data_IF_813433003827
#
_entry.id   IF_813433003827
#
_cell.length_a   1.000
_cell.length_b   1.000
_cell.length_c   1.000
_cell.angle_alpha   90.00
_cell.angle_beta   90.00
_cell.angle_gamma   90.00
#
_symmetry.space_group_name_H-M   'P 1'
#
loop_
_entity.id
_entity.type
_entity.pdbx_description
1 polymer ?
#
# COMPACT_ATOMS: atom_id res chain seq x y z
N UNK A 1 -23.45 11.68 -9.00
CA UNK A 1 -24.24 10.58 -8.92
C UNK A 1 -24.23 9.66 -7.71
N UNK A 2 -25.29 8.79 -7.63
CA UNK A 2 -25.42 7.98 -6.23
C UNK A 2 -24.35 6.92 -6.15
N UNK A 3 -23.79 6.76 -5.72
CA UNK A 3 -22.25 5.98 -5.17
C UNK A 3 -23.03 4.41 -4.81
N UNK A 4 -24.14 4.19 -3.83
CA UNK A 4 -24.14 3.34 -3.47
C UNK A 4 -26.20 3.78 -3.18
N UNK A 5 -26.80 2.64 -3.69
CA UNK A 5 -28.33 2.03 -3.73
C UNK A 5 -28.50 0.78 -2.66
N UNK A 6 -29.96 0.91 -2.20
CA UNK A 6 -30.26 -0.20 -1.40
C UNK A 6 -31.75 -0.33 -1.30
N UNK A 7 -32.55 -0.97 -1.75
CA UNK A 7 -33.67 -1.25 -2.25
C UNK A 7 -34.21 -1.92 -0.38
N UNK A 8 -34.92 -0.83 -0.05
CA UNK A 8 -36.19 -1.62 1.29
C UNK A 8 -36.09 -3.19 1.18
N UNK A 9 -36.27 -3.81 1.96
CA UNK A 9 -36.50 -5.04 2.52
C UNK A 9 -38.13 -5.23 3.23
N UNK A 10 -39.07 -6.36 2.98
CA UNK A 10 -40.04 -6.58 3.80
C UNK A 10 -39.17 -6.49 5.48
N UNK A 11 -37.82 -7.44 5.62
CA UNK A 11 -37.46 -7.43 6.62
C UNK A 11 -37.05 -6.35 7.45
N UNK A 12 -36.72 -5.20 6.75
CA UNK A 12 -36.60 -3.76 7.20
C UNK A 12 -37.40 -2.98 7.94
N UNK A 13 -38.99 -3.25 7.43
CA UNK A 13 -40.23 -2.58 7.59
C UNK A 13 -40.23 -2.24 9.35
N UNK A 14 -40.23 -0.85 9.55
CA UNK A 14 -40.40 0.13 10.70
C UNK A 14 -38.91 0.32 11.19
N UNK A 15 -37.59 0.19 10.35
CA UNK A 15 -36.69 0.63 11.18
C UNK A 15 -36.18 1.78 9.79
N UNK A 16 -35.49 2.77 10.71
CA UNK A 16 -34.76 3.89 10.23
C UNK A 16 -33.98 3.80 8.92
N UNK A 17 -34.02 4.87 7.68
CA UNK A 17 -32.91 4.80 7.60
C UNK A 17 -31.64 4.96 8.06
N UNK A 18 -31.03 5.29 9.42
CA UNK A 18 -30.32 5.05 10.05
C UNK A 18 -29.73 3.79 10.51
N UNK A 19 -30.57 3.02 10.66
CA UNK A 19 -30.62 1.26 11.11
C UNK A 19 -30.61 0.25 10.06
N UNK A 20 -31.02 0.56 8.70
CA UNK A 20 -30.84 0.69 7.69
C UNK A 20 -29.12 0.86 6.94
N UNK A 21 -28.95 1.76 6.96
CA UNK A 21 -27.58 1.84 6.75
C UNK A 21 -26.81 1.18 6.99
N UNK A 22 -27.23 1.23 8.67
CA UNK A 22 -25.72 0.45 9.53
C UNK A 22 -25.72 -0.94 9.22
N UNK A 23 -27.20 -1.61 9.06
CA UNK A 23 -27.07 -3.12 8.88
C UNK A 23 -26.27 -3.59 8.17
N UNK A 24 -26.99 -2.45 6.26
CA UNK A 24 -26.20 -3.23 5.02
C UNK A 24 -24.91 -2.78 4.83
N UNK A 25 -24.30 -1.88 4.75
CA UNK A 25 -23.09 -1.22 5.12
C UNK A 25 -22.03 -0.95 6.34
N UNK A 26 -20.94 -1.65 5.61
CA UNK A 26 -19.99 -0.82 6.74
C UNK A 26 -19.14 0.09 7.56
N UNK A 27 -20.29 1.13 7.11
CA UNK A 27 -19.76 2.50 6.98
C UNK A 27 -19.36 2.90 8.30
N UNK A 28 -18.16 3.84 8.55
CA UNK A 28 -17.62 4.16 9.82
C UNK A 28 -18.72 5.51 10.49
N UNK A 29 -18.70 5.09 11.85
CA UNK A 29 -19.39 6.16 12.66
C UNK A 29 -19.14 7.98 12.03
N UNK A 30 -17.83 7.96 11.65
CA UNK A 30 -17.40 9.49 10.91
C UNK A 30 -18.15 9.86 9.79
N UNK A 31 -18.43 8.93 8.94
CA UNK A 31 -18.87 9.29 7.67
C UNK A 31 -20.47 8.82 7.60
N UNK A 32 -21.08 8.09 8.61
CA UNK A 32 -22.43 8.12 8.59
C UNK A 32 -22.33 9.67 9.27
N UNK A 33 -22.00 10.22 10.10
CA UNK A 33 -22.34 11.23 10.89
C UNK A 33 -22.18 12.77 9.62
N UNK A 34 -21.14 12.28 8.76
CA UNK A 34 -20.68 13.18 7.57
C UNK A 34 -21.64 13.47 6.33
N UNK A 35 -22.46 12.39 6.27
CA UNK A 35 -23.44 11.64 5.61
C UNK A 35 -25.20 12.84 5.92
N UNK A 36 -25.51 12.73 7.04
CA UNK A 36 -26.00 13.25 7.68
C UNK A 36 -26.26 15.08 7.71
N UNK A 37 -24.98 15.17 7.84
CA UNK A 37 -24.67 16.87 8.19
C UNK A 37 -24.57 17.06 6.75
N UNK A 38 -24.38 16.63 5.77
CA UNK A 38 -23.79 17.20 3.90
C UNK A 38 -25.64 16.43 3.66
N UNK A 39 -26.14 16.58 3.88
CA UNK A 39 -26.94 15.77 3.35
C UNK A 39 -27.77 14.60 2.19
N UNK A 40 -26.94 13.98 2.08
CA UNK A 40 -25.87 12.84 1.26
C UNK A 40 -26.94 11.44 0.70
N UNK A 41 -28.02 11.90 1.47
CA UNK A 41 -28.98 10.39 1.68
C UNK A 41 -30.07 11.03 1.17
N UNK A 42 -30.45 10.19 -0.12
CA UNK A 42 -31.66 10.55 -0.91
C UNK A 42 -32.88 9.21 -0.70
N UNK A 43 -34.30 9.73 -0.41
CA UNK A 43 -35.24 8.37 -0.19
C UNK A 43 -35.70 8.35 -1.91
N UNK A 44 -36.05 7.39 -2.73
CA UNK A 44 -36.94 8.05 -3.70
C UNK A 44 -36.46 8.95 -4.99
N UNK A 45 -34.91 9.41 -4.87
CA UNK A 45 -34.41 10.37 -5.38
C UNK A 45 -34.47 11.99 -4.31
N UNK A 46 -35.49 12.19 -3.52
CA UNK A 46 -35.28 12.79 -2.69
C UNK A 46 -34.34 13.15 -1.45
N UNK A 47 -34.05 14.54 -1.23
CA UNK A 47 -33.40 13.90 0.35
C UNK A 47 -34.14 13.94 1.44
N UNK A 48 -33.56 12.96 2.58
CA UNK A 48 -33.96 12.05 3.50
C UNK A 48 -33.15 12.73 4.61
N UNK A 49 -34.05 11.98 5.75
CA UNK A 49 -33.13 12.23 7.06
C UNK A 49 -33.19 10.86 7.70
N UNK A 50 -31.95 10.71 8.53
CA UNK A 50 -31.60 9.21 8.92
C UNK A 50 -32.42 8.62 9.58
N UNK A 51 -34.06 9.33 10.63
CA UNK A 51 -34.85 9.02 11.09
C UNK A 51 -36.53 8.62 10.67
N UNK A 52 -36.52 9.06 9.11
CA UNK A 52 -37.51 8.37 8.43
C UNK A 52 -37.49 7.08 8.55
N UNK A 53 -38.50 6.51 8.52
CA UNK A 53 -38.90 4.85 8.38
C UNK A 53 -39.27 4.72 6.88
N UNK A 54 -38.59 4.47 6.08
CA UNK A 54 -39.26 4.13 4.55
C UNK A 54 -40.05 2.57 4.78
N UNK A 55 -40.86 2.11 3.51
CA UNK A 55 -41.38 1.85 3.00
C UNK A 55 -40.94 0.35 2.41
N UNK A 56 -41.14 -1.30 2.55
CA UNK A 56 -40.51 -2.09 1.04
C UNK A 56 -40.52 -1.29 -0.18
N UNK A 57 -39.72 -1.61 -0.47
CA UNK A 57 -39.40 -1.37 -2.49
C UNK A 57 -38.93 0.14 -2.23
N UNK A 58 -39.51 0.97 -1.30
CA UNK A 58 -38.21 2.53 -1.58
C UNK A 58 -36.61 2.08 -1.37
N UNK A 59 -36.63 3.01 -2.32
CA UNK A 59 -34.51 3.16 -2.63
C UNK A 59 -34.19 4.15 -1.85
N UNK A 60 -32.59 3.76 -0.98
CA UNK A 60 -32.37 4.90 -0.52
C UNK A 60 -31.26 4.75 -1.04
N UNK A 61 -30.84 5.66 -1.63
CA UNK A 61 -29.40 6.06 -2.67
C UNK A 61 -28.53 7.01 -1.79
N UNK A 62 -27.31 7.07 -1.87
CA UNK A 62 -26.07 7.70 -0.73
C UNK A 62 -25.15 8.22 -2.08
N UNK A 63 -24.92 9.56 -2.11
CA UNK A 63 -23.79 10.38 -2.63
C UNK A 63 -22.71 9.97 -2.07
N UNK A 64 -21.28 10.36 -2.56
CA UNK A 64 -20.30 10.65 -1.93
C UNK A 64 -20.21 12.51 -1.34
N UNK A 65 -19.54 12.68 -0.63
CA UNK A 65 -19.29 14.04 -0.68
C UNK A 65 -18.39 14.55 -1.80
N UNK A 66 -18.04 15.58 -2.24
CA UNK A 66 -17.55 16.42 -2.89
C UNK A 66 -15.82 16.81 -1.87
N UNK A 67 -14.88 15.94 -2.05
CA UNK A 67 -13.78 16.44 -1.44
C UNK A 67 -12.48 16.81 -2.50
N UNK A 68 -11.57 17.45 -2.25
CA UNK A 68 -10.46 17.78 -2.75
C UNK A 68 -9.39 18.06 -2.52
N UNK A 69 -8.43 17.57 -3.28
CA UNK A 69 -6.73 17.27 -2.84
C UNK A 69 -6.02 18.44 -2.73
N UNK A 70 -5.40 18.44 -1.74
CA UNK A 70 -4.19 19.60 -1.28
C UNK A 70 -3.28 19.79 -2.47
N UNK A 71 -2.98 18.96 -3.18
CA UNK A 71 -1.50 18.68 -3.76
C UNK A 71 -1.52 19.20 -4.57
N UNK A 72 -0.30 19.85 -5.71
CA UNK A 72 -0.14 20.64 -6.73
C UNK A 72 -0.30 19.62 -7.61
N UNK A 73 -0.96 19.69 -8.83
CA UNK A 73 -1.44 18.91 -10.06
C UNK A 73 0.58 18.67 -10.34
N UNK A 74 1.48 17.65 -10.69
CA UNK A 74 2.29 17.54 -11.35
C UNK A 74 2.26 16.20 -12.83
N UNK A 75 2.58 16.63 -13.77
CA UNK A 75 2.63 15.25 -14.99
C UNK A 75 3.65 14.63 -14.89
N UNK A 76 3.28 13.59 -13.69
CA UNK A 76 3.91 12.70 -13.39
C UNK A 76 3.39 11.44 -13.81
N UNK A 77 4.17 10.31 -15.16
CA UNK A 77 3.59 9.07 -15.70
C UNK A 77 2.81 8.20 -14.28
N UNK A 78 1.76 7.55 -14.25
CA UNK A 78 1.59 6.62 -13.64
C UNK A 78 2.03 5.65 -14.50
N UNK A 79 2.01 4.26 -13.62
CA UNK A 79 1.87 3.04 -14.31
C UNK A 79 0.81 2.40 -13.38
N UNK A 80 -0.38 2.35 -14.01
CA UNK A 80 -1.49 2.32 -13.38
C UNK A 80 -1.52 0.00 -13.25
N UNK A 81 -1.66 -0.40 -12.38
CA UNK A 81 -1.66 -2.04 -12.38
C UNK A 81 -3.60 -2.46 -12.28
N UNK A 82 -4.32 -1.47 -11.57
CA UNK A 82 -5.47 -1.83 -11.42
C UNK A 82 -6.47 -0.26 -11.06
N UNK A 83 -7.28 -0.23 -11.81
CA UNK A 83 -8.26 1.03 -11.35
C UNK A 83 -9.99 -0.11 -11.60
N UNK A 84 -10.82 0.96 -10.64
CA UNK A 84 -12.45 0.68 -10.80
C UNK A 84 -12.82 2.28 -9.87
N UNK A 85 -14.23 2.21 -9.61
CA UNK A 85 -14.83 2.83 -8.84
C UNK A 85 -14.24 3.35 -7.72
N UNK A 86 -13.08 2.02 -6.82
CA UNK A 86 -13.45 2.16 -5.87
C UNK A 86 -11.82 2.09 -5.47
N UNK A 87 -10.26 2.12 -6.53
CA UNK A 87 -9.58 1.49 -5.85
C UNK A 87 -8.46 2.36 -7.26
N UNK A 88 -7.71 2.82 -6.96
CA UNK A 88 -6.50 3.35 -8.25
C UNK A 88 -5.08 2.68 -7.47
N UNK A 89 -4.34 1.73 -8.10
CA UNK A 89 -3.68 0.95 -7.41
C UNK A 89 -2.43 0.90 -8.68
N UNK A 90 -1.35 1.75 -8.56
CA UNK A 90 -0.35 1.71 -8.69
C UNK A 90 0.77 0.90 -8.53
N UNK A 91 1.65 0.82 -9.44
CA UNK A 91 3.28 0.59 -9.66
C UNK A 91 4.11 1.93 -9.15
N UNK A 92 4.43 2.08 -8.44
CA UNK A 92 5.26 3.11 -7.86
C UNK A 92 6.64 3.59 -8.42
N UNK A 93 7.07 4.12 -9.12
CA UNK A 93 8.45 4.10 -9.87
C UNK A 93 9.57 4.82 -8.56
N UNK A 94 10.54 3.97 -8.45
CA UNK A 94 11.19 4.71 -7.55
C UNK A 94 12.28 6.36 -7.83
N UNK A 95 12.68 6.74 -6.81
CA UNK A 95 12.97 7.88 -6.36
C UNK A 95 12.02 8.95 -6.59
N UNK A 96 10.80 8.57 -6.26
CA UNK A 96 9.64 9.27 -5.71
C UNK A 96 8.82 9.28 -4.78
N UNK A 97 8.86 10.03 -3.68
CA UNK A 97 7.81 9.58 -2.41
C UNK A 97 6.57 9.87 -2.77
N UNK A 98 5.92 8.64 -1.48
CA UNK A 98 4.01 8.89 -2.28
C UNK A 98 3.06 9.43 -1.89
N UNK A 99 3.84 10.63 -0.62
CA UNK A 99 3.41 11.70 -0.28
C UNK A 99 4.11 13.04 -0.02
N UNK A 100 3.90 14.48 0.19
CA UNK A 100 4.54 15.58 0.43
C UNK A 100 5.40 15.10 1.63
N UNK A 101 6.38 15.62 1.55
CA UNK A 101 7.03 15.56 2.96
C UNK A 101 8.02 17.16 3.13
N UNK A 102 8.16 17.51 4.17
CA UNK A 102 9.14 18.68 4.80
C UNK A 102 10.30 18.65 3.53
N UNK A 103 11.15 18.17 3.44
CA UNK A 103 11.78 17.28 2.30
C UNK A 103 12.00 17.33 0.90
N UNK A 104 10.76 16.60 0.63
CA UNK A 104 9.87 16.63 -0.92
C UNK A 104 8.44 17.09 -0.63
N UNK A 105 8.40 18.42 -0.99
CA UNK A 105 6.61 19.02 -0.94
C UNK A 105 6.36 18.79 -2.07
N UNK A 106 7.29 18.58 -3.30
CA UNK A 106 6.83 18.08 -4.81
C UNK A 106 7.31 16.94 -5.15
N UNK A 107 7.24 16.88 -6.75
CA UNK A 107 7.47 15.82 -7.12
C UNK A 107 7.25 14.33 -6.62
N UNK A 108 6.27 13.77 -6.00
CA UNK A 108 5.44 13.08 -5.25
C UNK A 108 4.50 12.31 -6.16
N UNK A 109 4.14 10.79 -5.88
CA UNK A 109 3.43 9.94 -6.41
C UNK A 109 1.93 11.06 -6.13
N UNK A 110 1.43 11.62 -5.38
CA UNK A 110 0.35 12.46 -4.95
C UNK A 110 0.01 13.07 -5.96
N UNK A 111 1.06 14.32 -6.05
CA UNK A 111 1.19 15.24 -7.22
C UNK A 111 0.66 14.38 -8.57
N UNK A 112 1.65 13.59 -9.34
CA UNK A 112 1.15 12.62 -10.48
C UNK A 112 -0.63 12.60 -10.08
N UNK A 113 -1.21 11.54 -8.95
CA UNK A 113 -2.28 11.12 -8.86
C UNK A 113 -3.26 12.48 -9.29
N UNK A 114 -2.93 13.84 -8.54
CA UNK A 114 -3.93 14.70 -8.82
C UNK A 114 -4.03 15.33 -10.42
N UNK A 115 -2.76 15.37 -10.79
CA UNK A 115 -3.17 15.41 -12.26
C UNK A 115 -3.37 14.63 -13.15
N UNK A 116 -3.67 13.20 -13.05
CA UNK A 116 -4.23 11.96 -13.63
C UNK A 116 -5.80 12.29 -13.07
N UNK A 117 -6.02 12.59 -12.03
CA UNK A 117 -7.65 12.92 -11.78
C UNK A 117 -7.89 13.99 -12.38
N UNK A 118 -7.20 15.23 -12.86
CA UNK A 118 -7.49 15.88 -13.43
C UNK A 118 -7.97 15.81 -14.85
N UNK A 119 -7.26 15.34 -15.70
CA UNK A 119 -6.68 14.88 -16.85
C UNK A 119 -7.82 14.16 -17.06
N UNK A 120 -8.56 13.28 -16.27
CA UNK A 120 -9.63 11.93 -16.39
C UNK A 120 -11.15 12.48 -15.99
N UNK A 121 -10.70 14.03 -15.72
CA UNK A 121 -12.18 14.44 -15.31
C UNK A 121 -12.95 13.49 -13.92
N UNK A 122 -12.17 12.86 -13.14
CA UNK A 122 -12.47 12.23 -12.02
C UNK A 122 -12.53 13.31 -10.65
N UNK A 123 -13.39 12.62 -9.47
CA UNK A 123 -13.61 13.57 -8.41
C UNK A 123 -13.00 12.75 -7.40
N UNK A 124 -11.99 12.32 -6.85
CA UNK A 124 -12.21 11.65 -5.60
C UNK A 124 -11.02 12.42 -4.94
N UNK A 125 -10.70 12.51 -3.30
CA UNK A 125 -9.57 12.71 -2.46
C UNK A 125 -8.46 11.08 -2.28
N UNK A 126 -7.43 11.36 -2.55
CA UNK A 126 -6.20 10.64 -2.26
C UNK A 126 -6.07 10.14 -1.13
N UNK A 127 -6.26 8.97 -0.75
CA UNK A 127 -6.06 8.04 0.13
C UNK A 127 -5.42 6.47 0.16
N UNK A 128 -3.80 7.31 0.73
CA UNK A 128 -3.21 6.10 0.42
C UNK A 128 -3.45 5.15 1.47
N UNK A 129 -3.72 3.13 1.11
CA UNK A 129 -3.76 2.33 2.34
C UNK A 129 -2.01 1.91 2.44
N UNK A 130 -1.38 2.42 2.03
CA UNK A 130 0.01 1.76 1.94
C UNK A 130 1.29 2.89 1.65
N UNK A 131 2.23 2.58 2.07
CA UNK A 131 3.52 3.69 1.72
C UNK A 131 4.35 2.52 1.54
N UNK A 132 5.24 3.38 0.62
CA UNK A 132 6.82 2.72 0.27
C UNK A 132 7.80 4.09 0.47
N UNK A 133 8.94 3.26 0.49
CA UNK A 133 9.99 4.05 0.74
C UNK A 133 10.27 4.77 -0.68
N UNK A 134 10.88 5.79 -0.59
CA UNK A 134 11.09 6.69 -2.15
C UNK A 134 11.91 6.30 -2.89
N UNK A 135 12.88 5.29 -2.54
CA UNK A 135 13.35 4.57 -4.02
C UNK A 135 13.22 2.96 -4.13
N UNK A 136 12.09 2.99 -2.69
CA UNK A 136 10.94 1.28 -3.05
C UNK A 136 10.36 1.30 -4.18
N UNK A 137 10.20 0.54 -5.08
CA UNK A 137 9.08 0.82 -5.97
C UNK A 137 7.97 -0.75 -6.10
N UNK A 138 7.56 -0.50 -6.49
CA UNK A 138 6.14 -1.48 -6.38
C UNK A 138 4.72 -1.18 -6.11
N UNK A 139 3.77 -1.57 -5.29
CA UNK A 139 2.11 -1.35 -5.45
C UNK A 139 2.17 -0.75 -4.57
N UNK A 140 1.17 0.65 -5.05
CA UNK A 140 0.83 1.28 -3.73
C UNK A 140 -0.99 1.66 -4.21
N UNK A 141 -1.09 1.14 -3.18
CA UNK A 141 -2.96 1.14 -2.89
C UNK A 141 -3.53 2.25 -2.53
N UNK A 142 -4.24 3.36 -3.43
CA UNK A 142 -4.83 4.01 -3.10
C UNK A 142 -6.59 3.75 -3.24
N UNK A 143 -7.21 4.55 -1.79
CA UNK A 143 -8.77 3.95 -1.92
C UNK A 143 -9.27 5.54 -2.54
N UNK A 144 -10.04 5.00 -3.32
CA UNK A 144 -11.15 6.45 -4.10
C UNK A 144 -12.16 7.12 -3.25
N UNK A 145 -12.38 6.22 -1.71
CA UNK A 145 -13.29 7.09 -0.93
C UNK A 145 -12.93 6.27 0.15
N UNK A 146 -13.45 7.03 1.27
CA UNK A 146 -13.17 6.76 2.71
C UNK A 146 -13.64 5.58 3.68
N UNK A 147 -14.44 5.24 2.94
CA UNK A 147 -15.27 3.77 3.56
C UNK A 147 -14.48 2.79 3.12
N UNK A 148 -13.74 2.34 1.47
CA UNK A 148 -12.68 1.57 1.02
C UNK A 148 -11.43 1.92 1.93
N UNK A 149 -11.23 2.76 1.86
CA UNK A 149 -9.75 3.34 3.01
C UNK A 149 -10.06 2.25 4.27
N UNK A 150 -11.24 3.02 4.98
CA UNK A 150 -11.45 2.22 6.66
C UNK A 150 -11.43 0.79 6.43
N UNK A 151 -12.19 -0.18 5.61
CA UNK A 151 -11.62 -1.71 5.63
C UNK A 151 -10.93 -1.81 4.62
N UNK A 152 -10.07 -1.40 3.95
CA UNK A 152 -8.86 -1.83 3.77
C UNK A 152 -8.20 -1.73 4.86
N UNK A 153 -7.94 -0.90 5.49
CA UNK A 153 -7.16 -0.63 6.95
C UNK A 153 -7.84 -1.71 7.51
N UNK A 154 -8.98 -2.27 7.88
CA UNK A 154 -9.21 -3.49 8.74
C UNK A 154 -8.52 -4.78 8.39
N UNK A 155 -8.75 -4.96 6.92
CA UNK A 155 -7.96 -5.88 6.58
C UNK A 155 -6.13 -5.86 6.87
N UNK A 156 -6.06 -4.86 6.65
CA UNK A 156 -4.58 -4.90 6.75
C UNK A 156 -4.01 -4.98 8.82
N UNK A 157 -5.40 -4.65 9.31
CA UNK A 157 -5.24 -4.61 10.54
C UNK A 157 -5.10 -6.39 11.39
N UNK A 158 -6.20 -6.94 10.34
CA UNK A 158 -6.41 -7.91 10.88
C UNK A 158 -6.03 -9.04 10.34
N UNK A 159 -4.37 -9.05 9.36
CA UNK A 159 -3.64 -9.67 8.20
C UNK A 159 -4.23 -10.49 7.63
N UNK A 160 -5.38 -9.48 7.12
CA UNK A 160 -6.03 -10.29 5.56
C UNK A 160 -5.39 -9.54 4.02
N UNK A 161 -4.61 -8.91 4.20
CA UNK A 161 -4.09 -8.52 3.29
C UNK A 161 -2.26 -9.23 3.02
N UNK A 162 -2.14 -9.86 1.92
CA UNK A 162 -1.01 -10.38 1.78
C UNK A 162 -0.35 -9.38 0.85
N UNK A 163 0.89 -9.52 1.50
CA UNK A 163 1.99 -7.80 0.64
C UNK A 163 3.30 -8.95 -0.03
N UNK A 164 3.68 -9.00 -1.06
CA UNK A 164 4.91 -9.71 -0.89
C UNK A 164 6.13 -8.95 -1.79
N UNK A 165 6.94 -8.85 -0.92
CA UNK A 165 8.66 -7.68 -1.76
C UNK A 165 9.37 -8.98 -2.53
N UNK A 166 9.89 -8.32 -3.55
CA UNK A 166 11.06 -9.07 -4.06
C UNK A 166 12.43 -8.06 -3.49
N UNK A 167 13.17 -8.41 -3.11
CA UNK A 167 14.66 -8.45 -3.19
C UNK A 167 15.74 -8.95 -3.11
N UNK A 168 17.36 -8.03 -3.99
CA UNK A 168 18.63 -8.91 -3.87
C UNK A 168 19.29 -8.32 -2.67
N UNK A 169 19.71 -9.22 -1.49
CA UNK A 169 20.46 -9.09 -0.82
C UNK A 169 22.10 -9.61 -0.99
N UNK A 170 23.04 -9.52 -0.15
CA UNK A 170 23.91 -9.65 -0.62
C UNK A 170 24.42 -10.75 0.58
N UNK A 171 25.09 -11.67 0.09
CA UNK A 171 25.76 -13.19 0.69
C UNK A 171 24.54 -13.75 0.51
N UNK A 172 24.99 -15.25 0.63
CA UNK A 172 24.32 -16.14 0.33
C UNK A 172 23.80 -16.69 1.70
N UNK A 173 22.13 -16.62 1.81
CA UNK A 173 21.52 -16.91 2.37
C UNK A 173 21.23 -18.71 2.41
N UNK A 174 21.46 -19.33 3.55
CA UNK A 174 21.46 -21.10 3.50
C UNK A 174 20.64 -21.58 3.91
N UNK A 175 19.39 -21.06 4.44
CA UNK A 175 17.87 -21.42 4.67
C UNK A 175 17.19 -20.94 3.82
N UNK A 176 16.12 -22.58 3.14
CA UNK A 176 15.17 -21.84 1.98
C UNK A 176 13.97 -20.78 2.17
N UNK A 177 13.77 -20.99 3.76
CA UNK A 177 12.73 -20.19 4.48
C UNK A 177 12.49 -19.64 6.00
N UNK A 178 12.64 -18.82 6.21
CA UNK A 178 12.58 -18.32 8.26
C UNK A 178 12.14 -17.53 7.97
N UNK A 179 11.32 -16.94 9.60
CA UNK A 179 10.90 -15.91 9.50
C UNK A 179 11.54 -15.00 10.77
N UNK A 180 11.38 -13.78 10.85
CA UNK A 180 12.44 -12.58 11.00
C UNK A 180 11.05 -11.81 12.34
N UNK A 181 10.97 -12.10 13.54
CA UNK A 181 10.64 -11.61 14.51
C UNK A 181 11.19 -10.70 15.31
N UNK A 182 11.66 -9.63 15.07
CA UNK A 182 12.23 -8.54 15.28
C UNK A 182 12.24 -7.07 15.46
N UNK A 183 11.74 -7.01 17.05
CA UNK A 183 10.90 -5.35 16.59
C UNK A 183 11.74 -4.19 16.25
N UNK A 184 11.38 -3.25 15.44
CA UNK A 184 12.17 -2.44 14.79
C UNK A 184 11.83 -0.73 15.79
N UNK A 185 12.55 -0.40 15.92
CA UNK A 185 12.38 1.12 16.48
C UNK A 185 13.45 2.58 15.62
N UNK A 186 12.94 3.19 16.96
CA UNK A 186 14.23 4.57 16.19
C UNK A 186 14.92 4.77 17.65
N UNK A 187 16.05 4.52 17.83
CA UNK A 187 16.96 5.08 18.96
C UNK A 187 17.23 6.33 19.28
N UNK A 188 17.49 6.82 18.09
CA UNK A 188 17.81 8.25 17.82
C UNK A 188 16.70 9.02 17.02
N UNK A 189 15.97 10.11 17.31
CA UNK A 189 15.08 10.97 17.17
C UNK A 189 15.50 11.74 15.91
N UNK A 190 16.34 12.22 15.75
CA UNK A 190 17.32 13.11 14.84
C UNK A 190 17.62 12.27 13.94
N UNK A 191 17.88 11.29 13.45
CA UNK A 191 18.49 10.48 12.98
C UNK A 191 17.21 9.95 12.01
N UNK A 192 17.41 9.39 10.72
CA UNK A 192 16.89 8.87 9.52
C UNK A 192 16.97 7.22 9.77
N UNK A 193 17.94 7.10 10.47
CA UNK A 193 18.43 5.40 10.89
C UNK A 193 17.36 4.90 11.52
N UNK A 194 16.68 3.42 11.36
CA UNK A 194 16.19 2.86 12.47
C UNK A 194 16.75 1.92 12.65
N UNK A 195 16.57 0.66 13.43
CA UNK A 195 16.97 -0.61 13.87
C UNK A 195 16.25 -1.23 14.75
N UNK A 196 16.96 -2.60 15.01
CA UNK A 196 16.26 -3.68 15.43
C UNK A 196 16.49 -3.58 17.11
N UNK A 197 15.35 -3.09 17.99
CA UNK A 197 15.59 -2.40 19.48
C UNK A 197 14.29 -2.88 19.87
N UNK A 198 14.87 -3.36 21.24
CA UNK A 198 13.81 -4.38 22.20
C UNK A 198 12.65 -3.34 22.62
N UNK A 199 11.50 -3.97 22.59
CA UNK A 199 9.97 -3.58 23.08
C UNK A 199 9.82 -2.54 24.22
N UNK A 200 10.26 -2.99 25.38
CA UNK A 200 11.02 -2.01 26.27
C UNK A 200 11.38 -0.65 26.48
N UNK A 201 12.18 -0.45 25.06
CA UNK A 201 13.25 0.83 24.43
C UNK A 201 12.56 1.23 23.82
N UNK A 202 11.35 0.89 23.48
CA UNK A 202 10.25 1.42 22.34
C UNK A 202 10.24 1.15 20.84
N UNK A 203 11.01 -0.18 20.74
CA UNK A 203 10.78 -1.10 19.37
C UNK A 203 8.87 -1.12 19.07
N UNK A 204 8.76 -1.62 18.10
CA UNK A 204 7.59 -1.77 17.39
C UNK A 204 7.69 -3.92 17.13
N UNK A 205 6.53 -4.05 17.48
CA UNK A 205 6.65 -5.80 17.25
C UNK A 205 6.79 -5.68 15.53
N UNK A 206 7.63 -6.48 14.93
CA UNK A 206 7.77 -6.48 13.12
C UNK A 206 8.06 -8.04 12.89
N UNK A 207 7.03 -8.48 11.69
CA UNK A 207 7.26 -9.77 11.93
C UNK A 207 7.38 -9.89 10.10
N UNK A 208 8.68 -10.71 9.80
CA UNK A 208 9.04 -10.85 8.58
C UNK A 208 9.14 -12.01 8.03
N UNK A 209 8.19 -12.98 6.80
CA UNK A 209 9.18 -14.15 6.20
C UNK A 209 9.64 -13.91 5.37
N UNK A 210 10.67 -14.49 4.82
CA UNK A 210 11.88 -14.77 4.02
C UNK A 210 11.69 -16.46 3.15
N UNK A 211 11.57 -16.61 1.70
CA UNK A 211 11.72 -17.30 1.16
C UNK A 211 12.66 -17.35 0.34
N UNK A 212 13.82 -17.73 0.53
CA UNK A 212 14.72 -17.71 -0.86
C UNK A 212 14.53 -17.88 -2.27
N UNK A 213 14.12 -17.09 -3.51
CA UNK A 213 13.93 -17.86 -4.68
C UNK A 213 15.78 -17.96 -5.15
N UNK A 214 16.83 -17.65 -5.38
CA UNK A 214 17.57 -17.54 -5.89
C UNK A 214 18.73 -17.76 -5.45
N UNK A 215 20.10 -18.45 -5.47
CA UNK A 215 21.37 -17.58 -5.18
C UNK A 215 22.53 -17.74 -5.80
N UNK A 216 23.05 -16.54 -6.00
CA UNK A 216 24.33 -16.22 -7.44
C UNK A 216 25.12 -16.36 -6.04
N UNK A 217 26.39 -17.15 -6.96
CA UNK A 217 27.96 -17.28 -6.06
C UNK A 217 28.30 -16.80 -7.40
N UNK A 218 29.27 -15.74 -6.49
CA UNK A 218 30.27 -14.70 -7.39
C UNK A 218 31.54 -15.56 -7.98
N UNK A 219 31.72 -14.81 -9.08
CA UNK A 219 32.98 -15.77 -10.08
C UNK A 219 34.01 -15.04 -10.23
N UNK A 220 35.36 -15.07 -9.49
CA UNK A 220 35.89 -14.61 -9.38
C UNK A 220 36.76 -13.81 -10.77
N UNK A 221 36.22 -14.59 -12.00
CA UNK A 221 36.88 -14.03 -13.32
C UNK A 221 35.95 -12.70 -14.00
N UNK A 222 34.78 -12.74 -13.56
CA UNK A 222 33.94 -11.50 -13.77
C UNK A 222 34.32 -9.92 -12.55
N UNK A 223 34.03 -8.58 -13.25
CA UNK A 223 33.96 -7.93 -12.17
C UNK A 223 32.85 -8.05 -11.14
N UNK A 224 32.56 -9.30 -10.65
CA UNK A 224 31.02 -9.24 -9.85
C UNK A 224 31.63 -10.51 -9.31
N UNK A 225 32.67 -10.14 -8.28
CA UNK A 225 33.18 -11.16 -7.29
C UNK A 225 32.40 -10.73 -5.67
N UNK A 226 30.81 -11.05 -5.75
CA UNK A 226 30.45 -11.44 -4.66
C UNK A 226 29.00 -12.00 -4.95
N UNK A 227 28.46 -12.80 -3.86
CA UNK A 227 27.71 -13.46 -3.62
C UNK A 227 26.21 -12.92 -3.38
N UNK A 228 25.02 -12.96 -3.78
CA UNK A 228 23.73 -12.44 -3.27
C UNK A 228 22.70 -13.83 -3.33
N UNK A 229 21.41 -13.14 -2.77
CA UNK A 229 20.19 -13.86 -2.86
C UNK A 229 19.22 -12.99 -3.29
N UNK A 230 18.61 -13.61 -4.18
CA UNK A 230 16.92 -13.43 -4.39
C UNK A 230 16.33 -14.24 -3.64
N UNK A 231 15.38 -13.08 -2.75
CA UNK A 231 14.69 -13.30 -1.77
C UNK A 231 12.77 -13.24 -1.89
N UNK A 232 11.71 -13.88 -1.68
CA UNK A 232 10.66 -13.18 -1.49
C UNK A 232 10.26 -13.01 -0.30
N UNK A 233 9.99 -11.92 0.25
CA UNK A 233 9.38 -11.64 1.95
C UNK A 233 8.28 -11.22 2.14
N UNK A 234 7.49 -11.87 2.71
CA UNK A 234 5.91 -11.60 3.03
C UNK A 234 6.01 -10.56 4.37
N UNK A 235 5.30 -9.69 4.36
CA UNK A 235 5.06 -8.77 5.47
C UNK A 235 3.96 -8.69 6.24
N UNK A 236 4.00 -9.38 7.42
CA UNK A 236 2.94 -9.07 8.25
C UNK A 236 2.45 -7.88 9.21
N UNK A 237 3.30 -7.08 9.41
CA UNK A 237 3.80 -5.56 9.82
C UNK A 237 3.80 -4.69 8.96
N UNK A 238 3.65 -3.56 8.91
CA UNK A 238 4.86 -2.26 7.95
C UNK A 238 5.01 -1.61 8.97
N UNK A 239 6.41 -1.56 9.30
CA UNK A 239 7.22 -0.85 10.12
C UNK A 239 8.16 -0.03 9.15
N UNK A 240 8.28 1.20 9.22
CA UNK A 240 9.12 1.53 8.52
C UNK A 240 10.59 1.33 7.89
N UNK A 241 11.12 0.86 6.79
CA UNK A 241 12.31 0.65 6.48
C UNK A 241 12.22 -1.21 7.50
N UNK A 242 11.21 -1.73 7.42
CA UNK A 242 11.12 -2.78 8.09
C UNK A 242 12.20 -3.68 7.26
N UNK A 243 11.85 -4.46 6.13
CA UNK A 243 12.86 -5.28 5.46
C UNK A 243 14.08 -5.02 5.60
N UNK A 244 14.40 -3.33 5.06
CA UNK A 244 15.91 -3.16 5.02
C UNK A 244 16.56 -3.37 6.16
N UNK A 245 15.66 -2.85 7.38
CA UNK A 245 16.94 -3.18 8.72
C UNK A 245 16.28 -4.45 9.15
N UNK A 246 15.54 -5.56 9.06
CA UNK A 246 16.11 -6.78 9.24
C UNK A 246 16.76 -7.98 8.43
N UNK A 247 17.12 -7.87 7.42
CA UNK A 247 17.98 -8.15 6.32
C UNK A 247 19.91 -7.49 6.85
N UNK A 248 19.61 -6.12 6.87
CA UNK A 248 20.82 -5.80 7.11
C UNK A 248 21.43 -6.65 8.48
N UNK A 249 20.24 -6.43 9.84
CA UNK A 249 20.46 -6.97 11.02
C UNK A 249 21.14 -8.67 11.00
N UNK A 250 20.57 -9.30 10.05
CA UNK A 250 21.09 -10.38 9.67
C UNK A 250 22.80 -10.65 8.88
N UNK A 251 23.11 -9.76 8.73
CA UNK A 251 24.16 -9.47 7.78
C UNK A 251 23.97 -9.69 6.66
N UNK A 252 22.90 -9.68 6.07
CA UNK A 252 22.32 -9.68 4.44
C UNK A 252 21.78 -8.31 3.63
N UNK A 253 22.34 -7.48 4.06
CA UNK A 253 21.63 -5.63 3.45
C UNK A 253 21.22 -6.05 2.18
N UNK A 254 20.47 -4.99 1.99
CA UNK A 254 19.77 -5.21 0.30
C UNK A 254 20.66 -4.49 -0.46
N UNK A 255 21.37 -4.61 -1.68
CA UNK A 255 22.01 -4.28 -2.75
C UNK A 255 21.51 -3.17 -3.04
N UNK A 256 22.39 -2.08 -3.14
CA UNK A 256 22.33 -0.69 -3.07
C UNK A 256 21.61 -0.16 -1.87
N UNK A 257 21.49 -0.37 -0.79
CA UNK A 257 20.78 0.11 0.24
C UNK A 257 21.73 1.18 1.27
N UNK A 258 22.41 2.21 1.05
CA UNK A 258 23.07 2.92 1.32
C UNK A 258 22.74 3.42 2.57
N UNK A 259 21.90 3.36 3.25
CA UNK A 259 21.44 3.59 4.79
C UNK A 259 21.57 2.22 5.65
N UNK A 260 21.64 1.37 5.49
CA UNK A 260 21.77 0.15 6.10
C UNK A 260 22.66 -0.57 5.50
N UNK A 261 24.01 -0.37 4.57
CA UNK A 261 25.43 -0.92 4.42
C UNK A 261 25.18 -1.54 3.49
N UNK A 262 24.23 -1.55 2.37
CA UNK A 262 24.03 -2.63 1.29
C UNK A 262 24.45 -1.83 0.13
N UNK A 263 26.26 -2.24 -0.49
CA UNK A 263 27.12 -2.22 -1.50
C UNK A 263 26.20 -1.83 -2.72
N UNK A 264 26.16 -1.04 -3.54
CA UNK A 264 25.85 -1.10 -4.95
C UNK A 264 26.22 -1.85 -5.77
N UNK A 265 27.45 -2.11 -5.61
CA UNK A 265 28.35 -3.32 -6.60
C UNK A 265 28.51 -2.68 -8.31
N UNK A 266 28.04 -1.17 -8.36
CA UNK A 266 28.21 -0.39 -9.28
C UNK A 266 26.72 -1.12 -10.15
N UNK A 267 25.88 -1.57 -9.57
CA UNK A 267 24.87 -2.26 -10.58
C UNK A 267 23.87 -1.42 -10.41
N UNK A 268 22.89 -1.29 -9.19
CA UNK A 268 22.15 -0.72 -9.27
C UNK A 268 22.13 0.79 -8.09
N UNK A 269 21.45 1.79 -8.22
CA UNK A 269 21.81 3.04 -7.34
C UNK A 269 21.25 3.17 -6.22
N UNK A 270 20.32 2.56 -5.63
CA UNK A 270 19.26 2.26 -5.08
C UNK A 270 18.91 0.73 -3.99
N UNK A 271 18.11 0.97 -2.80
CA UNK A 271 17.91 -0.51 -2.83
C UNK A 271 17.22 -1.55 -4.16
N UNK A 272 17.44 -2.81 -3.67
CA UNK A 272 17.04 -3.67 -5.18
C UNK A 272 15.85 -4.13 -4.19
N UNK A 273 14.79 -3.35 -3.81
CA UNK A 273 13.63 -4.05 -3.60
C UNK A 273 12.08 -3.27 -4.31
N UNK A 274 11.48 -4.16 -4.31
CA UNK A 274 10.56 -4.41 -4.66
C UNK A 274 8.82 -4.54 -4.34
N UNK A 275 7.99 -3.96 -4.26
CA UNK A 275 6.71 -4.89 -3.60
C UNK A 275 5.90 -4.95 -4.90
N UNK A 276 5.84 -6.29 -5.29
CA UNK A 276 5.79 -6.96 -6.72
C UNK A 276 4.36 -7.53 -6.16
N UNK A 277 3.79 -7.96 -4.99
CA UNK A 277 2.43 -8.55 -4.87
C UNK A 277 1.38 -7.91 -3.94
N UNK A 278 0.22 -7.97 -4.17
CA UNK A 278 -0.83 -7.76 -2.95
C UNK A 278 -1.73 -8.48 -3.10
N UNK A 279 -2.21 -9.53 -2.40
CA UNK A 279 -3.79 -9.78 -2.22
C UNK A 279 -4.76 -9.21 -0.89
N UNK A 280 -5.82 -8.49 -1.50
CA UNK A 280 -7.06 -7.98 -0.49
C UNK A 280 -8.43 -9.06 -0.68
N UNK A 281 -9.31 -8.57 0.09
CA UNK A 281 -10.73 -9.18 -0.52
C UNK A 281 -11.36 -7.38 -0.95
N UNK A 282 -11.59 -6.74 -2.32
CA UNK A 282 -12.49 -6.03 -2.45
C UNK A 282 -13.61 -5.59 -1.51
N UNK A 283 -13.48 -4.79 -1.18
CA UNK A 283 -14.79 -4.00 -0.05
C UNK A 283 -16.44 -4.42 -0.46
N UNK A 284 -16.27 -3.68 -1.85
CA UNK A 284 -17.16 -3.93 -2.61
C UNK A 284 -17.97 -5.37 -2.96
N UNK A 285 -17.49 -5.86 -3.86
CA UNK A 285 -17.79 -7.18 -4.84
C UNK A 285 -17.47 -8.28 -4.05
N UNK A 286 -16.76 -8.05 -2.78
CA UNK A 286 -15.88 -9.25 -1.95
C UNK A 286 -15.46 -10.00 -2.47
N UNK A 287 -15.26 -9.98 -3.97
CA UNK A 287 -13.78 -11.03 -4.65
C UNK A 287 -12.47 -10.93 -4.33
N UNK A 288 -11.79 -11.55 -4.42
CA UNK A 288 -10.10 -11.33 -4.17
C UNK A 288 -9.60 -10.78 -5.69
N UNK A 289 -9.12 -9.32 -4.88
CA UNK A 289 -7.84 -8.98 -6.00
C UNK A 289 -6.33 -9.65 -5.66
N UNK A 290 -5.95 -9.92 -6.70
CA UNK A 290 -4.41 -10.34 -6.85
C UNK A 290 -4.10 -9.70 -7.77
N UNK A 291 -2.66 -8.94 -7.54
CA UNK A 291 -2.52 -8.01 -7.99
C UNK A 291 -0.92 -8.06 -8.41
N UNK A 292 -0.51 -8.03 -9.47
CA UNK A 292 1.39 -7.72 -10.01
C UNK A 292 1.20 -6.73 -9.96
N UNK A 293 3.05 -6.37 -9.70
CA UNK A 293 3.65 -5.00 -10.21
C UNK A 293 4.79 -5.58 -11.21
N UNK A 294 5.10 -5.47 -12.05
CA UNK A 294 5.95 -5.32 -12.99
C UNK A 294 7.45 -4.89 -12.31
N UNK A 295 8.15 -6.02 -12.69
CA UNK A 295 9.85 -5.23 -11.78
C UNK A 295 10.28 -4.23 -13.15
N UNK A 296 10.68 -2.94 -12.46
CA UNK A 296 11.59 -2.14 -12.68
C UNK A 296 12.77 -2.65 -13.67
N UNK A 297 13.20 -2.14 -14.72
CA UNK A 297 13.87 -1.98 -15.54
C UNK A 297 15.82 -2.43 -14.53
N UNK A 298 16.03 -1.48 -13.77
CA UNK A 298 17.40 -1.33 -13.22
C UNK A 298 17.46 -2.46 -11.74
N UNK A 299 16.10 -3.27 -11.61
CA UNK A 299 15.97 -4.67 -10.64
C UNK A 299 16.33 -5.87 -11.98
N UNK A 300 15.58 -5.45 -12.77
CA UNK A 300 15.90 -6.55 -14.11
C UNK A 300 16.99 -6.68 -14.67
N UNK A 301 17.37 -5.78 -14.57
CA UNK A 301 19.61 -5.50 -15.32
C UNK A 301 20.06 -6.57 -14.06
N UNK A 302 19.90 -5.79 -13.14
CA UNK A 302 20.38 -6.36 -11.85
C UNK A 302 20.44 -8.10 -11.45
N UNK A 303 19.40 -8.77 -11.59
CA UNK A 303 19.08 -10.32 -12.00
C UNK A 303 19.65 -10.74 -13.31
N UNK A 304 19.57 -10.48 -14.55
CA UNK A 304 20.09 -10.61 -15.57
C UNK A 304 21.89 -10.78 -15.27
N UNK A 305 22.32 -9.88 -14.78
CA UNK A 305 23.94 -9.29 -14.40
C UNK A 305 24.09 -10.40 -13.59
N UNK A 306 23.32 -10.80 -12.87
CA UNK A 306 23.87 -11.53 -11.55
C UNK A 306 23.33 -13.36 -12.13
N UNK A 307 22.81 -13.84 -13.47
CA UNK A 307 22.42 -15.07 -13.98
C UNK A 307 23.67 -15.06 -14.86
N UNK A 308 24.47 -14.38 -15.49
CA UNK A 308 25.39 -14.07 -16.13
C UNK A 308 26.87 -14.88 -15.77
N UNK A 309 26.91 -14.39 -14.34
CA UNK A 309 28.32 -14.52 -13.27
C UNK A 309 27.97 -15.89 -12.61
N UNK A 310 26.90 -16.69 -12.55
CA UNK A 310 26.35 -17.69 -11.34
C UNK A 310 26.60 -18.61 -12.20
#
# INVERSE_FOLDING_TARGET
MSKYKHIVTEKEEGMTVNQILKANFSFSRRFITKMKFQELVDLNGAKTKGFIKPSPSDVISIRLPIEHNEFPAENIKLDIVYEDDDFLIINKQPGITVHPTKGHPNNTLANGIVYYINETNQNFKIRFCNRLDMDTSGIVIVAKNSNIQNEVSKQMSGNMVTKKYLAIVQGIIEEDFFTIDLPVGRPDPDSPRRSVLALEDGGKTALTDVKVLKRYKGNIISSFNCDATLVELSLHTGRTHQIRIHMSYLNHPIIGDKLYGGDNMGMISRQALHSHYVELIHPESKEKLRLFASIPEDFQSLITRLNVTS
#
